data_IF_499666809739
#
_entry.id   IF_499666809739
#
_cell.length_a   1.000
_cell.length_b   1.000
_cell.length_c   1.000
_cell.angle_alpha   90.00
_cell.angle_beta   90.00
_cell.angle_gamma   90.00
#
_symmetry.space_group_name_H-M   'P 1'
#
loop_
_entity.id
_entity.type
_entity.pdbx_description
1 polymer ?
#
# COMPACT_ATOMS: atom_id res chain seq x y z
N UNK A 1 22.87 8.73 -26.85
CA UNK A 1 22.83 7.24 -26.80
C UNK A 1 22.71 6.32 -25.44
N UNK A 2 21.71 5.77 -24.91
CA UNK A 2 21.71 5.27 -23.65
C UNK A 2 22.03 3.73 -23.59
N UNK A 3 22.84 3.04 -23.75
CA UNK A 3 23.28 1.94 -23.51
C UNK A 3 22.86 1.32 -22.53
N UNK A 4 21.46 0.72 -22.11
CA UNK A 4 20.80 -0.35 -21.37
C UNK A 4 20.00 -1.24 -21.94
N UNK A 5 20.56 -2.13 -21.98
CA UNK A 5 19.24 -3.58 -22.57
C UNK A 5 17.99 -3.10 -21.63
N UNK A 6 16.98 -3.40 -22.90
CA UNK A 6 15.56 -3.57 -22.27
C UNK A 6 15.70 -4.89 -21.04
N UNK A 7 15.04 -4.03 -20.10
CA UNK A 7 15.23 -5.33 -18.97
C UNK A 7 14.06 -6.39 -19.32
N UNK A 8 14.07 -7.11 -20.01
CA UNK A 8 12.89 -7.66 -21.17
C UNK A 8 12.12 -8.94 -19.88
N UNK A 9 10.65 -9.06 -20.44
CA UNK A 9 9.66 -10.23 -19.89
C UNK A 9 10.88 -11.18 -19.44
N UNK A 10 11.55 -11.89 -20.37
CA UNK A 10 12.64 -12.93 -19.67
C UNK A 10 13.14 -13.01 -18.33
N UNK A 11 13.90 -12.25 -17.99
CA UNK A 11 14.78 -11.62 -16.96
C UNK A 11 13.51 -11.97 -15.65
N UNK A 12 11.93 -10.91 -15.98
CA UNK A 12 11.25 -11.60 -15.38
C UNK A 12 10.61 -12.57 -15.22
N UNK A 13 10.22 -13.71 -16.14
CA UNK A 13 9.91 -14.79 -16.21
C UNK A 13 11.14 -15.73 -15.31
N UNK A 14 12.02 -15.69 -15.93
CA UNK A 14 13.11 -16.44 -15.31
C UNK A 14 13.12 -16.27 -13.25
N UNK A 15 13.30 -14.99 -13.02
CA UNK A 15 12.96 -14.93 -11.57
C UNK A 15 11.85 -15.51 -11.08
N UNK A 16 10.92 -14.98 -11.20
CA UNK A 16 9.29 -15.81 -11.00
C UNK A 16 9.56 -17.36 -11.44
N UNK A 17 9.99 -18.18 -12.71
CA UNK A 17 9.13 -19.03 -12.61
C UNK A 17 10.49 -20.43 -12.99
N UNK A 18 11.82 -19.84 -12.08
CA UNK A 18 12.97 -20.67 -12.43
C UNK A 18 13.10 -21.86 -11.38
N UNK A 19 12.40 -21.88 -10.12
CA UNK A 19 11.61 -23.04 -8.89
C UNK A 19 10.74 -23.71 -8.84
N UNK A 20 10.85 -24.52 -8.62
CA UNK A 20 9.59 -25.11 -8.94
C UNK A 20 8.49 -25.13 -7.11
N UNK A 21 8.74 -24.47 -6.45
CA UNK A 21 8.08 -24.18 -5.27
C UNK A 21 8.12 -22.81 -4.89
N UNK A 22 7.88 -21.40 -5.58
CA UNK A 22 8.12 -20.36 -5.66
C UNK A 22 6.47 -19.45 -4.95
N UNK A 23 6.68 -19.17 -3.75
CA UNK A 23 5.16 -18.44 -3.08
C UNK A 23 5.81 -16.98 -3.23
N UNK A 24 7.01 -16.66 -3.51
CA UNK A 24 7.58 -15.48 -3.60
C UNK A 24 8.82 -15.14 -4.35
N UNK A 25 8.04 -14.01 -5.32
CA UNK A 25 8.65 -13.14 -6.49
C UNK A 25 9.71 -11.63 -6.00
N UNK A 26 10.87 -11.52 -5.85
CA UNK A 26 11.29 -9.97 -5.92
C UNK A 26 12.07 -9.84 -6.90
N UNK A 27 11.87 -8.71 -7.43
CA UNK A 27 12.16 -7.90 -8.89
C UNK A 27 12.60 -6.89 -8.61
N UNK A 28 13.67 -6.47 -7.56
CA UNK A 28 13.38 -5.15 -6.88
C UNK A 28 14.98 -4.46 -7.88
N UNK A 29 14.71 -2.75 -7.94
CA UNK A 29 16.27 -1.95 -8.95
C UNK A 29 16.33 -2.61 -10.59
N UNK A 30 15.02 -3.04 -11.32
CA UNK A 30 15.05 -3.82 -12.43
C UNK A 30 14.38 -3.14 -13.63
N UNK A 31 14.62 -1.64 -13.65
CA UNK A 31 13.81 -0.62 -14.17
C UNK A 31 12.66 -1.39 -15.06
N UNK A 32 11.47 -1.91 -13.87
CA UNK A 32 10.23 -2.17 -14.67
C UNK A 32 9.92 -1.48 -15.73
N UNK A 33 9.15 -1.92 -16.74
CA UNK A 33 8.16 -0.97 -18.10
C UNK A 33 6.33 -1.32 -17.55
N UNK A 34 5.89 -0.71 -18.55
CA UNK A 34 4.56 -0.91 -17.96
C UNK A 34 4.17 -1.73 -18.60
N UNK A 35 4.59 -2.46 -19.82
CA UNK A 35 4.56 -3.38 -20.18
C UNK A 35 4.82 -4.78 -19.16
N UNK A 36 6.42 -4.98 -18.70
CA UNK A 36 6.58 -5.55 -17.13
C UNK A 36 5.54 -5.66 -15.89
N UNK A 37 4.50 -4.70 -15.65
CA UNK A 37 3.69 -4.71 -14.77
C UNK A 37 2.45 -5.21 -15.31
N UNK A 38 1.75 -5.24 -16.76
CA UNK A 38 0.87 -6.17 -17.84
C UNK A 38 1.29 -7.63 -16.95
N UNK A 39 2.39 -7.89 -18.05
CA UNK A 39 3.23 -9.32 -17.80
C UNK A 39 2.77 -10.03 -16.35
N UNK A 40 3.27 -8.97 -14.95
CA UNK A 40 3.24 -9.55 -13.68
C UNK A 40 1.87 -9.26 -13.24
N UNK A 41 0.66 -8.66 -13.40
CA UNK A 41 -0.67 -8.35 -13.47
C UNK A 41 -1.31 -9.59 -13.86
N UNK A 42 -0.71 -10.16 -14.93
CA UNK A 42 -1.37 -11.33 -15.95
C UNK A 42 -0.98 -12.64 -15.12
N UNK A 43 0.45 -12.69 -14.43
CA UNK A 43 1.29 -13.73 -13.90
C UNK A 43 0.44 -14.15 -12.15
N UNK A 44 -0.31 -13.02 -11.46
CA UNK A 44 -0.71 -12.73 -10.23
C UNK A 44 -2.20 -13.48 -10.31
N UNK A 45 -2.75 -13.65 -12.01
CA UNK A 45 -3.86 -13.95 -11.94
C UNK A 45 -3.92 -15.78 -12.08
N UNK A 46 -2.50 -16.29 -12.81
CA UNK A 46 -2.69 -17.74 -12.90
C UNK A 46 -1.32 -18.76 -12.23
N UNK A 47 -0.84 -18.02 -11.42
CA UNK A 47 0.34 -18.11 -10.46
C UNK A 47 0.11 -18.32 -8.92
N UNK A 48 0.64 -19.23 -8.13
CA UNK A 48 0.23 -19.15 -6.54
C UNK A 48 0.95 -18.22 -5.51
N UNK A 49 1.43 -17.22 -5.93
CA UNK A 49 2.28 -16.23 -5.98
C UNK A 49 1.50 -15.69 -4.55
N UNK A 50 2.18 -15.48 -3.54
CA UNK A 50 1.97 -15.23 -1.76
C UNK A 50 2.77 -13.82 -1.84
N UNK A 51 4.13 -13.79 -2.38
CA UNK A 51 4.76 -12.10 -1.89
C UNK A 51 5.25 -11.93 -3.42
N UNK A 52 5.10 -10.47 -3.74
CA UNK A 52 5.64 -9.87 -4.65
C UNK A 52 6.12 -8.81 -4.20
N UNK A 53 7.36 -8.12 -4.35
CA UNK A 53 8.26 -7.36 -3.85
C UNK A 53 9.01 -6.88 -5.26
N UNK A 54 8.66 -5.47 -5.54
CA UNK A 54 8.58 -4.73 -6.39
C UNK A 54 9.72 -3.59 -6.15
N UNK A 55 10.22 -3.22 -5.15
CA UNK A 55 10.65 -2.34 -4.62
C UNK A 55 11.98 -2.19 -5.53
N UNK A 56 11.85 -0.24 -5.62
CA UNK A 56 12.78 0.24 -5.91
C UNK A 56 12.70 0.44 -7.57
N UNK A 57 11.63 0.21 -7.77
CA UNK A 57 10.97 0.16 -9.58
C UNK A 57 10.69 1.41 -9.69
N UNK A 58 10.42 2.25 -10.90
CA UNK A 58 9.85 3.36 -11.32
C UNK A 58 8.39 3.18 -11.80
N UNK A 59 7.58 2.54 -11.15
CA UNK A 59 6.43 1.93 -11.83
C UNK A 59 5.03 3.05 -11.43
N UNK A 60 5.37 4.41 -10.87
CA UNK A 60 4.50 5.07 -11.10
C UNK A 60 2.98 4.72 -10.88
N UNK A 61 1.69 5.46 -10.81
CA UNK A 61 0.87 5.41 -11.04
C UNK A 61 -0.01 4.20 -12.21
N UNK A 62 0.77 4.60 -13.47
CA UNK A 62 0.14 3.67 -14.38
C UNK A 62 0.89 1.93 -13.94
N UNK A 63 2.19 1.91 -13.74
CA UNK A 63 2.44 0.69 -13.26
C UNK A 63 2.03 0.02 -12.06
N UNK A 64 1.03 0.80 -11.34
CA UNK A 64 0.64 0.30 -9.81
C UNK A 64 -0.73 0.12 -10.48
N UNK A 65 -1.36 1.17 -11.08
CA UNK A 65 -3.08 0.73 -11.83
C UNK A 65 -2.63 -0.52 -12.14
N UNK A 66 -1.93 -1.46 -13.87
CA UNK A 66 -2.00 -2.24 -14.01
C UNK A 66 -1.88 -3.58 -12.91
N UNK A 67 -1.04 -3.45 -12.11
CA UNK A 67 -1.01 -4.51 -10.96
C UNK A 67 -2.10 -4.38 -10.27
N UNK A 68 -3.02 -3.47 -9.68
CA UNK A 68 -4.34 -3.12 -8.90
C UNK A 68 -5.50 -3.99 -10.06
N UNK A 69 -5.21 -3.99 -11.49
CA UNK A 69 -6.39 -4.88 -11.51
C UNK A 69 -6.04 -5.87 -11.92
N UNK A 70 -4.78 -6.93 -11.54
CA UNK A 70 -4.57 -8.51 -11.58
C UNK A 70 -4.70 -8.76 -10.36
N UNK A 71 -4.83 -7.47 -8.71
CA UNK A 71 -5.46 -8.19 -7.84
C UNK A 71 -6.50 -8.44 -7.84
N UNK A 72 -7.45 -7.82 -8.56
CA UNK A 72 -8.95 -7.56 -8.55
C UNK A 72 -9.03 -8.77 -9.14
N UNK A 73 -8.73 -9.77 -9.67
CA UNK A 73 -8.31 -11.01 -9.74
C UNK A 73 -9.36 -12.28 -8.53
N UNK A 74 -10.59 -12.54 -8.90
CA UNK A 74 -11.04 -13.73 -7.49
C UNK A 74 -9.69 -14.91 -7.12
N UNK A 75 -8.72 -14.79 -8.17
CA UNK A 75 -7.94 -16.23 -8.55
C UNK A 75 -6.61 -15.99 -7.79
N UNK A 76 -6.28 -14.45 -7.56
CA UNK A 76 -5.05 -13.88 -6.83
C UNK A 76 -4.88 -14.43 -5.98
N UNK A 77 -3.72 -14.56 -5.46
CA UNK A 77 -3.47 -15.73 -4.23
C UNK A 77 -2.46 -14.74 -3.37
N UNK A 78 -2.21 -13.63 -3.75
CA UNK A 78 -0.90 -12.66 -3.26
C UNK A 78 -1.55 -12.32 -1.65
N UNK A 79 -0.53 -12.48 -0.98
CA UNK A 79 -0.37 -12.17 0.67
C UNK A 79 0.10 -10.99 0.94
N UNK A 80 1.51 -10.66 0.50
CA UNK A 80 2.24 -9.47 0.39
C UNK A 80 2.59 -9.14 -0.45
N UNK A 81 2.59 -7.69 -0.69
CA UNK A 81 2.95 -6.51 -1.49
C UNK A 81 4.01 -5.49 -1.63
N UNK A 82 4.92 -5.68 -1.74
CA UNK A 82 6.04 -4.64 -1.46
C UNK A 82 6.52 -3.76 -3.03
N UNK A 83 6.15 -2.46 -2.68
CA UNK A 83 6.33 -1.35 -4.04
C UNK A 83 6.94 -0.05 -3.04
N UNK A 84 8.44 -0.27 -2.20
CA UNK A 84 8.64 0.31 -1.92
C UNK A 84 9.62 1.50 -2.55
N UNK A 85 9.47 2.75 -2.80
CA UNK A 85 10.33 3.68 -3.62
C UNK A 85 10.37 3.13 -5.02
N UNK A 86 8.78 3.07 -5.29
CA UNK A 86 8.35 2.69 -6.95
C UNK A 86 7.16 4.63 -7.26
N UNK A 87 7.94 5.42 -6.61
CA UNK A 87 7.13 6.69 -7.79
C UNK A 87 5.63 6.64 -7.55
N UNK A 88 4.84 5.91 -6.45
CA UNK A 88 3.25 5.94 -6.15
C UNK A 88 3.13 7.19 -5.85
N UNK A 89 1.68 7.81 -6.38
CA UNK A 89 1.15 9.12 -5.50
C UNK A 89 -0.46 8.83 -5.45
N UNK A 90 -1.38 9.80 -5.42
CA UNK A 90 -2.76 9.32 -4.86
C UNK A 90 -3.47 8.53 -6.32
N UNK A 91 -3.08 8.77 -7.32
CA UNK A 91 -3.93 7.85 -7.96
C UNK A 91 -3.42 6.25 -8.04
N UNK A 92 -2.14 5.95 -7.39
CA UNK A 92 -1.98 4.72 -7.97
C UNK A 92 -2.59 4.16 -6.28
N UNK A 93 -2.51 4.96 -5.41
CA UNK A 93 -3.03 4.99 -4.17
C UNK A 93 -4.83 3.91 -4.55
N UNK A 94 -5.28 5.24 -4.95
CA UNK A 94 -6.96 5.14 -5.54
C UNK A 94 -7.16 3.58 -5.93
N UNK A 95 -6.38 3.28 -6.89
CA UNK A 95 -5.97 2.02 -7.62
C UNK A 95 -6.01 0.85 -6.93
N UNK A 96 -5.36 1.02 -5.79
CA UNK A 96 -5.18 -0.32 -4.45
C UNK A 96 -5.84 -0.68 -4.01
N UNK A 97 -6.61 0.88 -3.32
CA UNK A 97 -7.68 0.80 -2.63
C UNK A 97 -9.22 -0.07 -3.49
N UNK A 98 -9.10 0.19 -4.98
CA UNK A 98 -9.89 -0.62 -5.43
C UNK A 98 -10.22 -2.03 -5.49
N UNK A 99 -8.56 -2.70 -5.40
CA UNK A 99 -8.08 -3.86 -5.23
C UNK A 99 -8.53 -4.44 -4.21
N UNK A 100 -8.14 -3.83 -3.04
CA UNK A 100 -8.01 -3.96 -1.75
C UNK A 100 -9.61 -4.20 -1.17
N UNK A 101 -10.80 -3.68 -1.68
CA UNK A 101 -12.09 -3.64 -1.45
C UNK A 101 -12.62 -5.10 -2.47
N UNK A 102 -11.97 -5.38 -3.34
CA UNK A 102 -12.58 -6.52 -4.08
C UNK A 102 -12.86 -7.72 -3.32
N UNK A 103 -13.91 -8.84 -3.77
CA UNK A 103 -14.12 -9.86 -3.04
C UNK A 103 -13.55 -11.05 -3.67
N UNK A 104 -12.94 -12.13 -3.57
CA UNK A 104 -11.89 -12.00 -2.53
C UNK A 104 -10.85 -11.31 -2.76
N UNK A 105 -10.61 -10.64 -1.55
CA UNK A 105 -8.86 -10.16 -1.32
C UNK A 105 -7.91 -10.96 -0.58
N UNK A 106 -7.05 -11.62 -0.99
CA UNK A 106 -6.12 -12.00 0.02
C UNK A 106 -4.63 -11.55 0.48
N UNK A 107 -4.93 -10.26 0.39
CA UNK A 107 -3.59 -9.34 0.60
C UNK A 107 -3.80 -9.02 2.39
N UNK A 108 -2.70 -9.45 2.75
CA UNK A 108 -2.40 -9.22 4.34
C UNK A 108 -1.56 -7.61 5.00
N UNK A 109 -0.08 -7.88 3.47
CA UNK A 109 0.78 -7.22 3.66
C UNK A 109 1.15 -5.97 2.48
N UNK A 110 1.16 -4.88 3.07
CA UNK A 110 1.07 -3.44 1.56
C UNK A 110 2.15 -2.22 2.23
N UNK A 111 3.28 -2.79 1.66
CA UNK A 111 4.58 -1.89 1.78
C UNK A 111 4.71 -0.91 0.61
N UNK A 112 4.38 0.78 1.37
CA UNK A 112 4.36 1.89 0.05
C UNK A 112 5.21 2.93 0.65
N UNK A 113 6.11 2.30 1.40
CA UNK A 113 7.47 3.27 1.80
C UNK A 113 7.91 3.79 1.40
N UNK A 114 8.82 5.34 1.46
CA UNK A 114 9.72 5.47 0.77
C UNK A 114 8.82 6.34 -0.51
N UNK A 115 7.34 6.38 -0.90
CA UNK A 115 6.50 6.95 -1.93
C UNK A 115 5.74 8.24 -1.36
N UNK A 116 5.51 9.23 -2.06
CA UNK A 116 4.86 10.36 -2.06
C UNK A 116 3.93 10.26 -2.32
N UNK A 117 2.57 9.46 -1.67
CA UNK A 117 1.41 9.85 -1.35
C UNK A 117 0.66 11.06 -1.04
N UNK A 118 1.17 11.78 -0.98
CA UNK A 118 0.39 12.74 0.35
C UNK A 118 -0.49 12.46 1.04
N UNK A 119 -0.86 13.69 1.80
CA UNK A 119 -2.62 13.23 2.82
C UNK A 119 -3.08 12.73 2.35
N UNK A 120 -3.62 13.03 0.67
CA UNK A 120 -4.92 12.79 0.15
C UNK A 120 -4.46 11.05 -0.27
N UNK A 121 -3.86 10.49 -0.61
CA UNK A 121 -3.28 9.18 -0.62
C UNK A 121 -3.07 8.75 0.55
N UNK A 122 -3.15 8.93 2.16
CA UNK A 122 -3.30 8.29 3.02
C UNK A 122 -4.62 8.33 3.70
N UNK A 123 -5.41 9.01 3.31
CA UNK A 123 -6.76 9.06 3.79
C UNK A 123 -7.36 8.62 3.23
N UNK A 124 -7.06 8.15 1.53
CA UNK A 124 -7.56 7.03 0.72
C UNK A 124 -7.65 5.35 1.16
N UNK A 125 -5.88 5.59 1.40
CA UNK A 125 -5.25 3.54 1.91
C UNK A 125 -6.51 3.89 3.07
N UNK A 126 -6.86 4.76 4.11
CA UNK A 126 -7.23 4.74 5.39
C UNK A 126 -8.64 4.06 5.14
N UNK A 127 -9.04 5.25 4.18
CA UNK A 127 -10.87 4.72 3.98
C UNK A 127 -11.45 3.49 3.21
N UNK A 128 -9.88 2.79 2.30
CA UNK A 128 -10.10 1.56 2.17
C UNK A 128 -9.83 0.65 3.01
N UNK A 129 -9.33 0.83 4.04
CA UNK A 129 -9.24 -0.59 5.36
C UNK A 129 -10.20 -0.12 6.24
N UNK A 130 -10.96 0.60 6.32
CA UNK A 130 -12.33 0.98 6.74
C UNK A 130 -13.16 -0.26 6.37
N UNK A 131 -13.13 -0.68 5.44
CA UNK A 131 -14.22 -1.82 4.65
C UNK A 131 -14.07 -3.09 5.56
N UNK A 132 -14.84 -3.66 5.70
CA UNK A 132 -15.38 -5.10 6.51
C UNK A 132 -14.48 -6.55 5.54
N UNK A 133 -14.43 -6.60 4.24
CA UNK A 133 -14.32 -7.42 3.51
C UNK A 133 -12.77 -7.41 3.45
N UNK A 134 -12.15 -6.09 4.30
CA UNK A 134 -10.46 -6.01 3.96
C UNK A 134 -9.47 -6.74 4.58
N UNK A 135 -8.95 -7.64 4.57
CA UNK A 135 -8.07 -8.12 5.13
C UNK A 135 -6.66 -8.22 5.49
N UNK A 136 -6.54 -6.66 5.16
CA UNK A 136 -5.33 -5.80 5.29
C UNK A 136 -4.78 -6.02 6.46
N UNK A 137 -3.53 -6.43 7.22
CA UNK A 137 -3.19 -6.67 8.52
C UNK A 137 -2.51 -5.37 8.93
N UNK A 138 -0.85 -5.48 8.06
CA UNK A 138 -0.38 -4.40 7.75
C UNK A 138 -0.16 -3.51 6.64
N UNK A 139 -0.22 -2.33 6.69
CA UNK A 139 0.03 -0.88 5.64
C UNK A 139 1.14 -0.77 6.33
N UNK A 140 2.15 -0.08 5.86
CA UNK A 140 3.64 0.54 5.95
C UNK A 140 3.64 1.60 4.52
N UNK A 141 3.39 2.85 5.20
CA UNK A 141 3.47 4.13 4.93
C UNK A 141 4.85 4.80 5.51
N UNK A 142 5.82 4.84 4.91
CA UNK A 142 6.24 6.04 5.83
C UNK A 142 6.07 7.54 5.30
N UNK A 143 5.14 8.17 6.27
CA UNK A 143 5.15 9.69 5.81
C UNK A 143 6.64 10.68 5.67
N UNK A 144 7.18 10.90 4.73
CA UNK A 144 8.43 11.73 4.81
C UNK A 144 7.15 13.09 4.54
N UNK A 145 7.47 13.53 5.95
CA UNK A 145 7.20 15.42 6.02
C UNK A 145 8.12 15.72 5.11
N UNK A 146 7.89 16.29 3.79
CA UNK A 146 8.51 17.45 3.28
C UNK A 146 7.59 17.99 3.08
N UNK A 147 7.62 19.73 3.30
CA UNK A 147 7.23 20.61 2.83
C UNK A 147 6.00 21.07 3.76
N UNK A 148 5.94 21.69 5.02
CA UNK A 148 5.32 22.44 5.73
C UNK A 148 6.69 24.02 6.01
N UNK A 149 6.79 24.49 4.83
CA UNK A 149 7.45 26.14 5.10
C UNK A 149 6.08 27.05 5.60
N UNK A 150 5.23 26.42 6.28
CA UNK A 150 4.20 27.34 7.31
C UNK A 150 4.22 27.13 8.93
N UNK A 151 3.97 27.87 9.51
CA UNK A 151 4.60 27.73 10.84
C UNK A 151 3.49 26.87 11.53
N UNK A 152 3.57 26.43 12.68
CA UNK A 152 2.76 26.39 13.83
C UNK A 152 1.63 24.97 14.21
N UNK A 153 2.06 23.79 13.58
CA UNK A 153 1.24 22.65 14.31
C UNK A 153 2.35 21.50 14.63
N UNK A 154 2.12 21.29 15.58
CA UNK A 154 3.68 20.28 15.79
C UNK A 154 3.21 18.92 15.90
N UNK A 155 4.26 17.98 15.28
CA UNK A 155 4.32 16.63 15.18
C UNK A 155 3.78 15.68 16.15
N UNK A 156 3.80 16.03 17.27
CA UNK A 156 2.84 15.44 18.26
C UNK A 156 1.39 15.10 17.83
N UNK A 157 0.51 15.67 16.84
CA UNK A 157 -0.67 15.25 16.49
C UNK A 157 -0.85 14.21 15.63
N UNK A 158 0.24 13.53 14.48
CA UNK A 158 0.15 12.83 14.01
C UNK A 158 0.78 11.22 14.17
N UNK A 159 1.47 11.26 15.53
CA UNK A 159 1.47 9.98 16.09
C UNK A 159 0.15 9.52 16.38
N UNK A 160 -0.08 10.41 17.51
CA UNK A 160 -1.33 10.01 18.06
C UNK A 160 -2.29 9.65 17.11
N UNK A 161 -2.67 9.90 15.33
CA UNK A 161 -4.01 9.30 14.68
C UNK A 161 -3.32 7.88 14.17
N UNK A 162 -2.28 7.32 14.44
CA UNK A 162 -1.77 5.86 14.00
C UNK A 162 -2.18 5.19 15.37
N UNK A 163 -1.56 5.78 16.51
CA UNK A 163 -1.60 5.23 17.88
C UNK A 163 -2.97 4.84 18.26
N UNK A 164 -3.49 6.01 17.91
CA UNK A 164 -5.43 6.02 17.90
C UNK A 164 -5.64 4.74 16.69
N UNK A 165 -5.57 4.28 15.69
CA UNK A 165 -5.40 3.70 14.72
C UNK A 165 -5.06 2.20 15.19
N UNK A 166 -4.24 1.83 15.70
CA UNK A 166 -3.45 0.68 16.23
C UNK A 166 -4.51 0.34 17.79
N UNK A 167 -4.76 1.64 18.73
CA UNK A 167 -5.66 0.98 19.43
C UNK A 167 -7.06 0.50 19.22
N UNK A 168 -7.26 1.47 18.21
CA UNK A 168 -9.06 1.24 17.53
C UNK A 168 -9.13 -0.05 16.79
N UNK A 169 -8.48 -0.77 16.25
CA UNK A 169 -8.03 -2.08 15.81
C UNK A 169 -8.06 -3.25 17.16
N UNK A 170 -7.20 -2.79 17.87
CA UNK A 170 -7.07 -3.64 19.54
C UNK A 170 -8.20 -3.75 19.86
N UNK A 171 -9.33 -2.21 20.06
CA UNK A 171 -9.96 -2.42 20.89
C UNK A 171 -11.83 -2.29 20.41
N UNK A 172 -11.86 -3.41 19.60
CA UNK A 172 -13.58 -3.74 18.77
C UNK A 172 -14.61 -2.96 19.72
N UNK A 173 -15.38 -2.00 18.97
CA UNK A 173 -16.43 -1.95 18.82
C UNK A 173 -17.60 -2.32 19.92
N UNK A 174 -17.23 -1.65 21.17
CA UNK A 174 -19.24 -1.34 22.15
C UNK A 174 -18.58 -0.12 22.43
N UNK A 175 -17.42 0.18 23.36
CA UNK A 175 -16.89 0.70 24.69
C UNK A 175 -17.02 2.53 24.02
N UNK A 176 -16.47 3.16 22.32
CA UNK A 176 -15.97 4.23 22.33
C UNK A 176 -17.04 4.80 21.77
N UNK A 177 -18.50 4.92 21.12
CA UNK A 177 -19.28 5.51 21.02
C UNK A 177 -19.66 6.53 22.40
N UNK A 178 -19.54 5.74 23.44
CA UNK A 178 -20.22 7.05 24.65
C UNK A 178 -19.06 8.04 25.22
N UNK A 179 -17.72 7.55 24.98
CA UNK A 179 -16.57 8.01 25.65
C UNK A 179 -16.19 9.55 23.84
N UNK A 180 -16.26 8.90 22.83
CA UNK A 180 -15.99 10.20 22.02
C UNK A 180 -17.25 10.64 21.92
N UNK A 181 -18.25 10.73 22.08
CA UNK A 181 -19.37 11.82 22.68
C UNK A 181 -19.30 12.83 23.25
N UNK A 182 -18.80 12.22 24.13
CA UNK A 182 -17.94 13.12 25.25
C UNK A 182 -16.95 13.92 25.51
N UNK A 183 -15.95 13.32 25.03
CA UNK A 183 -14.39 14.27 24.25
C UNK A 183 -15.02 14.93 23.56
N UNK A 184 -15.74 14.97 22.40
CA UNK A 184 -15.97 16.22 21.73
C UNK A 184 -16.52 17.16 22.23
N UNK A 185 -17.75 17.32 23.01
CA UNK A 185 -18.10 18.01 23.57
C UNK A 185 -17.59 18.88 25.10
N UNK A 186 -16.89 18.51 25.67
CA UNK A 186 -15.96 19.01 26.29
C UNK A 186 -14.52 19.11 26.09
N UNK A 187 -14.57 20.65 24.43
CA UNK A 187 -13.65 21.24 24.45
C UNK A 187 -12.80 22.08 25.66
N UNK A 188 -12.44 21.53 26.18
CA UNK A 188 -11.61 22.21 27.64
C UNK A 188 -10.29 20.88 27.75
N UNK A 189 -9.35 21.21 26.73
CA UNK A 189 -7.70 21.04 27.07
C UNK A 189 -6.91 22.47 26.70
N UNK A 190 -7.30 23.14 27.61
CA UNK A 190 -6.13 24.55 28.40
C UNK A 190 -5.54 24.05 29.00
N UNK A 191 -4.55 24.36 29.15
CA UNK A 191 -3.13 24.53 30.71
C UNK A 191 -3.33 23.42 31.07
N UNK A 192 -1.81 22.42 30.88
CA UNK A 192 -0.64 22.05 32.09
C UNK A 192 0.10 20.88 31.36
N UNK A 193 0.96 21.54 31.01
CA UNK A 193 2.72 21.16 30.99
C UNK A 193 3.52 22.04 30.14
#
# INVERSE_FOLDING_TARGET
>A
MSLFPNFNLYSIFMKCCSLPFWFSCRVRGCNLTEKSCEFLASYLNSSHLRELDLSDNNLKDSGVKLLSAGLENPHCKLETLRLSSCLVAEEGCASLVSALKSIPSHLRELDLSNNDLKDSGVELLSAGLGNPYCKLETLRSVVCNSSSSDSLLEPHVLQWTLCVWYLWKVFSIQTFSTLFKNVIKENRFLELF
#
